data_IF_571611543124
#
_entry.id   IF_571611543124
#
_cell.length_a   1.000
_cell.length_b   1.000
_cell.length_c   1.000
_cell.angle_alpha   90.00
_cell.angle_beta   90.00
_cell.angle_gamma   90.00
#
_symmetry.space_group_name_H-M   'P 1'
#
loop_
_entity.id
_entity.type
_entity.pdbx_description
1 polymer ?
#
# COMPACT_ATOMS: atom_id res chain seq x y z
N UNK A 1 -11.87 -11.89 -7.06
CA UNK A 1 -10.61 -11.57 -6.32
C UNK A 1 -11.00 -12.39 -4.91
N UNK A 2 -9.90 -13.32 -4.38
CA UNK A 2 -9.98 -13.50 -3.13
C UNK A 2 -9.36 -12.90 -2.44
N UNK A 3 -8.57 -11.96 -2.10
CA UNK A 3 -8.01 -10.86 -1.30
C UNK A 3 -8.12 -9.40 -2.18
N UNK A 4 -7.96 -8.42 -1.45
CA UNK A 4 -7.37 -6.87 -1.49
C UNK A 4 -6.22 -6.38 -1.14
N UNK A 5 -5.39 -6.07 -1.46
CA UNK A 5 -4.62 -4.72 -0.93
C UNK A 5 -5.20 -3.63 -1.15
N UNK A 6 -4.84 -3.09 0.18
CA UNK A 6 -5.52 -1.41 0.56
C UNK A 6 -3.92 -0.54 0.14
N UNK A 7 -3.79 0.11 -0.72
CA UNK A 7 -2.85 1.31 -1.44
C UNK A 7 -3.23 2.30 -0.30
N UNK A 8 -2.55 3.14 0.56
CA UNK A 8 -2.93 4.43 1.03
C UNK A 8 -1.78 5.38 1.44
N UNK A 9 -1.90 6.67 1.21
CA UNK A 9 -1.35 7.98 1.68
C UNK A 9 -1.18 8.18 2.87
N UNK A 10 0.08 8.03 3.93
CA UNK A 10 0.37 8.23 5.30
C UNK A 10 -0.05 10.00 5.50
N UNK A 11 -1.48 10.23 5.25
CA UNK A 11 -1.91 12.16 5.33
C UNK A 11 -2.89 12.06 6.13
N UNK A 12 -3.44 13.25 7.04
CA UNK A 12 -4.08 13.60 7.98
C UNK A 12 -5.52 13.19 7.96
N UNK A 13 -6.48 12.49 6.97
CA UNK A 13 -7.33 12.13 6.78
C UNK A 13 -7.29 10.21 6.69
N UNK A 14 -6.22 9.65 6.74
CA UNK A 14 -5.78 8.02 6.12
C UNK A 14 -6.65 7.18 7.27
N UNK A 15 -6.83 7.74 8.45
CA UNK A 15 -7.27 6.18 9.26
C UNK A 15 -9.03 6.33 9.30
N UNK A 16 -9.29 7.28 9.55
CA UNK A 16 -10.90 7.70 9.08
C UNK A 16 -11.30 6.89 8.27
N UNK A 17 -10.80 7.27 6.94
CA UNK A 17 -11.48 6.65 5.39
C UNK A 17 -10.98 4.84 5.30
N UNK A 18 -9.88 4.87 6.25
CA UNK A 18 -9.11 3.15 6.13
C UNK A 18 -10.84 2.48 7.06
N UNK A 19 -10.99 2.99 7.70
CA UNK A 19 -11.89 2.10 9.06
C UNK A 19 -13.27 2.01 8.10
N UNK A 20 -13.77 3.29 7.88
CA UNK A 20 -14.86 2.66 6.86
C UNK A 20 -14.55 2.17 5.38
N UNK A 21 -13.39 2.13 4.82
CA UNK A 21 -12.80 0.81 4.09
C UNK A 21 -12.96 -0.87 4.72
N UNK A 22 -12.62 -0.75 5.46
CA UNK A 22 -12.48 -2.05 6.18
C UNK A 22 -13.60 -2.56 6.56
N UNK A 23 -14.99 -1.47 7.01
CA UNK A 23 -16.34 -1.91 7.20
C UNK A 23 -16.83 -1.91 5.93
N UNK A 24 -16.24 -1.68 4.71
CA UNK A 24 -17.18 -2.31 3.56
C UNK A 24 -16.87 -3.20 3.13
N UNK A 25 -15.17 -3.68 3.23
CA UNK A 25 -14.44 -5.25 2.85
C UNK A 25 -15.61 -6.02 3.68
N UNK A 26 -15.92 -5.92 4.72
CA UNK A 26 -16.58 -6.86 5.59
C UNK A 26 -17.85 -7.05 5.26
N UNK A 27 -18.21 -5.98 4.91
CA UNK A 27 -20.00 -6.24 4.74
C UNK A 27 -19.63 -6.57 3.00
N UNK A 28 -19.00 -6.86 2.13
CA UNK A 28 -18.96 -7.52 1.11
C UNK A 28 -18.71 -8.88 1.38
N UNK A 29 -17.78 -8.99 2.20
CA UNK A 29 -17.40 -10.54 2.68
C UNK A 29 -18.50 -11.11 3.04
N UNK A 30 -19.41 -10.58 4.07
CA UNK A 30 -20.82 -11.07 4.74
C UNK A 30 -21.58 -11.49 3.78
N UNK A 31 -22.02 -10.54 2.81
CA UNK A 31 -22.96 -10.62 2.45
C UNK A 31 -22.61 -10.88 0.36
N UNK A 32 -21.66 -11.20 -0.37
CA UNK A 32 -21.48 -11.40 -1.81
C UNK A 32 -20.39 -12.62 -1.86
N UNK A 33 -19.27 -12.44 -0.81
CA UNK A 33 -17.60 -12.96 -1.13
C UNK A 33 -17.49 -13.48 -0.09
N UNK A 34 -18.23 -15.02 0.73
CA UNK A 34 -16.93 -14.99 1.99
C UNK A 34 -15.93 -15.30 2.04
N UNK A 35 -14.93 -15.65 1.29
CA UNK A 35 -13.46 -15.64 0.24
C UNK A 35 -12.90 -14.23 0.45
N UNK A 36 -13.19 -13.15 0.72
CA UNK A 36 -12.56 -11.76 0.40
C UNK A 36 -11.92 -11.42 1.86
N UNK A 37 -10.42 -11.30 1.49
CA UNK A 37 -10.07 -11.19 2.40
C UNK A 37 -8.98 -10.05 2.32
N UNK A 38 -8.84 -9.43 3.33
CA UNK A 38 -8.00 -8.04 3.43
C UNK A 38 -6.79 -8.75 3.42
N UNK A 39 -5.66 -8.93 2.25
CA UNK A 39 -4.05 -9.41 2.03
C UNK A 39 -2.91 -8.44 2.98
N UNK A 40 -3.22 -7.13 2.77
CA UNK A 40 -2.29 -5.95 3.37
C UNK A 40 -2.77 -4.49 3.54
N UNK A 41 -1.92 -3.89 3.86
CA UNK A 41 -2.37 -2.14 4.00
C UNK A 41 -0.69 -1.78 3.24
N UNK A 42 -0.62 -1.42 2.12
CA UNK A 42 0.18 -0.80 1.11
C UNK A 42 0.56 0.56 1.60
N UNK A 43 1.55 1.21 2.21
CA UNK A 43 2.30 3.16 2.43
C UNK A 43 2.39 3.37 1.21
N UNK A 44 1.86 4.04 0.06
CA UNK A 44 2.33 5.30 -0.96
C UNK A 44 2.83 6.43 -0.77
N UNK A 45 3.61 6.57 -1.41
CA UNK A 45 4.05 8.38 -1.83
C UNK A 45 4.68 8.55 -0.70
N UNK A 46 5.10 7.79 0.37
CA UNK A 46 5.82 7.90 1.45
C UNK A 46 6.94 8.91 1.21
N UNK A 47 7.07 10.08 2.26
CA UNK A 47 7.92 10.56 2.06
C UNK A 47 8.38 10.78 3.91
N UNK A 48 9.79 9.93 4.01
CA UNK A 48 10.12 10.17 5.62
C UNK A 48 10.71 11.52 6.50
N UNK A 49 10.58 12.60 5.22
CA UNK A 49 10.61 14.08 6.07
C UNK A 49 9.71 14.76 6.19
N UNK A 50 8.23 14.24 6.03
CA UNK A 50 7.25 14.61 6.89
C UNK A 50 6.51 13.92 8.55
N UNK A 51 6.83 14.54 9.50
CA UNK A 51 6.36 13.87 10.60
C UNK A 51 5.18 13.33 10.63
N UNK A 52 4.28 13.59 9.95
CA UNK A 52 2.86 13.28 9.83
C UNK A 52 2.91 12.12 9.09
N UNK A 53 3.29 11.91 8.17
CA UNK A 53 4.05 10.48 7.25
C UNK A 53 4.58 9.49 8.13
N UNK A 54 5.12 9.97 9.28
CA UNK A 54 5.88 8.59 10.27
C UNK A 54 4.69 8.43 11.58
N UNK A 55 4.20 9.77 11.76
CA UNK A 55 3.42 9.17 13.02
C UNK A 55 1.64 8.66 12.17
N UNK A 56 1.37 8.77 11.16
CA UNK A 56 0.18 7.99 11.17
C UNK A 56 1.10 6.63 10.26
N UNK A 57 1.96 6.41 10.22
CA UNK A 57 2.80 4.96 9.74
C UNK A 57 2.85 4.31 11.38
N UNK A 58 3.22 4.98 12.11
CA UNK A 58 3.16 4.38 13.43
C UNK A 58 1.34 3.85 14.09
N UNK A 59 0.68 4.76 13.91
CA UNK A 59 -0.66 4.31 14.34
C UNK A 59 -1.26 3.31 13.61
N UNK A 60 -0.96 3.01 12.42
CA UNK A 60 -0.95 1.99 11.19
C UNK A 60 -0.57 0.83 11.29
N UNK A 61 0.85 0.71 12.16
CA UNK A 61 1.42 -0.36 13.02
C UNK A 61 1.08 -0.66 14.00
N UNK A 62 0.52 0.11 14.97
CA UNK A 62 -0.13 -0.07 15.99
C UNK A 62 -1.84 -0.63 16.10
N UNK A 63 -2.18 -0.24 15.07
CA UNK A 63 -3.79 -1.14 15.09
C UNK A 63 -4.17 -1.85 14.26
N UNK A 64 -3.29 -1.87 12.82
CA UNK A 64 -3.18 -3.26 11.97
C UNK A 64 -2.30 -4.32 12.20
N UNK A 65 -1.24 -4.21 12.84
CA UNK A 65 -0.16 -4.54 12.94
C UNK A 65 0.09 -5.65 11.49
N UNK A 66 0.36 -6.78 11.92
CA UNK A 66 0.78 -8.03 10.35
C UNK A 66 0.07 -7.01 8.97
N UNK A 67 -0.98 -7.05 9.34
CA UNK A 67 -1.80 -6.46 7.97
C UNK A 67 -0.80 -5.35 7.20
N UNK A 68 -0.33 -4.30 7.72
CA UNK A 68 0.88 -3.53 7.17
C UNK A 68 1.96 -3.94 6.55
N UNK A 69 1.85 -4.15 5.40
CA UNK A 69 3.26 -4.56 4.43
C UNK A 69 4.43 -3.38 5.16
N UNK A 70 5.80 -4.20 5.52
CA UNK A 70 7.25 -3.28 5.85
C UNK A 70 7.34 -2.45 4.72
N UNK A 71 7.18 -2.70 3.08
CA UNK A 71 7.46 -2.26 2.53
C UNK A 71 6.79 -1.03 2.44
N UNK A 72 7.45 -0.09 1.90
CA UNK A 72 6.72 1.85 1.66
C UNK A 72 6.73 1.71 -0.14
N UNK A 73 6.32 1.96 -0.63
CA UNK A 73 6.21 3.14 -1.80
C UNK A 73 6.82 4.28 -1.67
N UNK A 74 8.10 4.99 -1.85
CA UNK A 74 8.14 6.03 -1.56
C UNK A 74 7.56 7.40 -2.85
N UNK A 75 7.63 8.70 -2.57
CA UNK A 75 7.32 9.72 -3.59
C UNK A 75 8.63 9.74 -4.61
N UNK A 76 8.52 9.27 -6.04
CA UNK A 76 9.41 9.16 -6.58
C UNK A 76 8.94 9.29 -8.11
N UNK A 77 9.83 10.46 -8.38
CA UNK A 77 9.28 11.09 -9.95
C UNK A 77 9.30 10.64 -10.98
N UNK A 78 10.35 9.42 -11.17
CA UNK A 78 10.54 8.01 -12.64
C UNK A 78 9.26 7.44 -11.98
N UNK A 79 8.15 7.04 -11.27
CA UNK A 79 7.48 6.64 -11.39
C UNK A 79 6.09 7.43 -11.51
N UNK A 80 6.26 8.47 -11.56
CA UNK A 80 5.29 9.07 -11.84
C UNK A 80 5.54 9.67 -13.70
N UNK A 81 6.40 9.50 -13.96
CA UNK A 81 7.07 9.76 -15.58
C UNK A 81 6.39 8.52 -16.32
N UNK A 82 6.52 7.25 -15.70
CA UNK A 82 6.61 6.08 -16.52
C UNK A 82 5.24 5.93 -17.13
N UNK A 83 3.90 6.80 -16.43
CA UNK A 83 2.81 6.28 -17.06
C UNK A 83 2.66 7.75 -18.35
N UNK A 84 3.56 8.50 -18.46
CA UNK A 84 3.19 9.17 -19.97
C UNK A 84 4.31 8.69 -20.83
N UNK A 85 5.21 7.88 -20.93
CA UNK A 85 6.19 7.15 -21.74
C UNK A 85 5.08 5.69 -21.64
N UNK A 86 3.80 5.20 -21.46
CA UNK A 86 3.14 4.13 -21.74
C UNK A 86 4.24 2.86 -20.99
N UNK A 87 4.88 2.99 -20.37
CA UNK A 87 5.72 1.74 -19.56
C UNK A 87 5.47 1.71 -18.15
N UNK A 88 5.47 0.50 -17.55
CA UNK A 88 5.12 0.00 -16.13
C UNK A 88 6.30 0.84 -15.29
N UNK A 89 6.87 1.20 -14.68
CA UNK A 89 7.60 2.34 -13.50
C UNK A 89 9.08 1.15 -13.67
N UNK A 90 8.87 -0.21 -13.59
CA UNK A 90 10.09 -1.16 -13.18
C UNK A 90 10.64 -1.39 -14.40
N UNK A 91 9.87 -1.27 -15.54
CA UNK A 91 10.69 -1.09 -17.12
C UNK A 91 11.33 0.24 -17.62
N UNK A 92 10.26 1.29 -17.22
CA UNK A 92 11.05 2.71 -17.16
C UNK A 92 12.03 3.30 -16.60
N UNK A 93 12.72 2.49 -15.13
CA UNK A 93 13.74 2.20 -14.64
C UNK A 93 13.98 1.43 -13.51
N UNK A 94 14.41 0.52 -13.82
CA UNK A 94 14.58 -0.51 -13.00
C UNK A 94 15.42 -0.36 -11.66
N UNK A 95 16.15 0.72 -11.67
CA UNK A 95 17.23 1.03 -10.72
C UNK A 95 16.42 2.21 -9.81
N UNK A 96 15.51 3.09 -10.39
CA UNK A 96 14.56 3.97 -9.37
C UNK A 96 14.15 2.94 -8.00
N UNK A 97 14.61 3.94 -7.39
CA UNK A 97 13.68 3.68 -5.67
C UNK A 97 12.24 3.52 -5.96
N UNK A 98 11.17 3.77 -6.84
CA UNK A 98 10.20 3.22 -6.92
C UNK A 98 10.26 1.97 -7.50
N UNK A 99 10.56 1.50 -8.40
CA UNK A 99 11.08 -0.15 -8.75
C UNK A 99 11.39 -0.79 -7.87
N UNK A 100 12.27 -0.62 -7.40
CA UNK A 100 13.15 -1.04 -6.43
C UNK A 100 11.79 -1.70 -5.30
N UNK A 101 11.28 -0.66 -4.63
CA UNK A 101 10.46 -1.02 -3.30
C UNK A 101 9.17 -1.30 -4.07
N UNK A 102 9.04 -1.22 -5.19
CA UNK A 102 7.82 -2.78 -5.73
C UNK A 102 8.44 -4.01 -5.62
N UNK A 103 9.63 -4.12 -6.33
CA UNK A 103 10.29 -5.80 -6.19
C UNK A 103 10.64 -6.17 -4.53
N UNK A 104 10.58 -5.20 -4.14
CA UNK A 104 10.58 -5.47 -2.31
C UNK A 104 9.46 -5.86 -2.03
N UNK A 105 8.26 -5.12 -2.30
CA UNK A 105 7.01 -5.53 -2.09
C UNK A 105 6.49 -6.90 -2.54
N UNK A 106 6.76 -7.10 -3.76
CA UNK A 106 6.50 -8.41 -4.68
C UNK A 106 7.00 -9.33 -3.68
N UNK A 107 8.71 -9.34 -3.11
CA UNK A 107 9.26 -10.68 -2.43
C UNK A 107 8.36 -10.62 -0.93
N UNK A 108 8.02 -9.55 -0.72
CA UNK A 108 7.01 -9.62 0.99
C UNK A 108 5.76 -10.20 0.92
N UNK A 109 4.93 -9.98 -0.14
CA UNK A 109 3.65 -10.51 -1.05
C UNK A 109 4.02 -12.18 -1.07
N UNK A 110 4.92 -12.39 -1.73
CA UNK A 110 5.06 -14.04 -1.77
C UNK A 110 5.26 -14.59 -0.55
N UNK A 111 6.70 -13.85 0.23
CA UNK A 111 6.54 -14.42 1.79
C UNK A 111 5.50 -14.83 2.29
N UNK A 112 4.39 -13.95 2.31
CA UNK A 112 3.00 -13.75 3.33
C UNK A 112 1.98 -14.73 2.42
N UNK A 113 2.24 -15.58 1.30
CA UNK A 113 1.39 -16.72 0.77
C UNK A 113 1.87 -18.07 1.57
#
# INVERSE_FOLDING_TARGET
CQSVIIAMQCEYFALEGLSALLGSVRRINETVNADLEIEGILRTMYDPRNSLTSEVSEQLFSHFGNLVYRTVIPRNVRLAEAPSHGQPGIVYDRYSRGARAYMALAEEFMRRQ
#
